data_IF_101935774131
#
_entry.id   IF_101935774131
#
_cell.length_a   1.000
_cell.length_b   1.000
_cell.length_c   1.000
_cell.angle_alpha   90.00
_cell.angle_beta   90.00
_cell.angle_gamma   90.00
#
_symmetry.space_group_name_H-M   'P 1'
#
loop_
_entity.id
_entity.type
_entity.pdbx_description
1 polymer ?
#
# COMPACT_ATOMS: atom_id res chain seq x y z
N UNK A 1 -25.51 -0.54 -2.71
CA UNK A 1 -24.28 -0.29 -3.95
C UNK A 1 -23.37 0.51 -3.39
N UNK A 2 -23.69 1.71 -2.86
CA UNK A 2 -22.59 2.46 -2.61
C UNK A 2 -21.45 2.06 -1.17
N UNK A 3 -22.26 1.36 -0.50
CA UNK A 3 -21.13 1.12 0.90
C UNK A 3 -20.35 0.04 0.73
N UNK A 4 -20.76 -1.05 -0.12
CA UNK A 4 -19.64 -2.34 -0.44
C UNK A 4 -18.62 -2.19 -1.28
N UNK A 5 -19.06 -0.83 -2.40
CA UNK A 5 -17.62 -0.47 -3.13
C UNK A 5 -16.49 0.87 -1.96
N UNK A 6 -17.21 1.49 -1.36
CA UNK A 6 -16.12 1.90 -0.64
C UNK A 6 -15.56 1.11 0.25
N UNK A 7 -16.10 -0.09 0.76
CA UNK A 7 -15.08 -1.12 1.74
C UNK A 7 -14.36 -1.79 0.71
N UNK A 8 -14.52 -2.50 -0.49
CA UNK A 8 -13.57 -3.22 -1.36
C UNK A 8 -12.83 -2.42 -1.94
N UNK A 9 -13.36 -1.11 -2.51
CA UNK A 9 -11.83 -0.34 -3.37
C UNK A 9 -10.92 -0.04 -2.64
N UNK A 10 -10.75 0.69 -1.59
CA UNK A 10 -9.21 0.57 -0.82
C UNK A 10 -8.50 -0.78 -0.77
N UNK A 11 -9.12 -1.90 -0.66
CA UNK A 11 -7.98 -2.98 -0.67
C UNK A 11 -8.39 -3.58 -1.68
N UNK A 12 -8.44 -3.39 -3.29
CA UNK A 12 -8.40 -3.65 -4.42
C UNK A 12 -7.34 -2.93 -4.73
N UNK A 13 -7.48 -1.80 -4.32
CA UNK A 13 -6.20 -0.33 -4.97
C UNK A 13 -4.99 -1.54 -4.37
N UNK A 14 -5.22 -1.52 -3.10
CA UNK A 14 -4.33 -2.00 -2.53
C UNK A 14 -3.03 -3.11 -2.37
N UNK A 15 -4.08 -4.60 -3.25
CA UNK A 15 -3.75 -5.28 -3.77
C UNK A 15 -2.69 -5.12 -5.02
N UNK A 16 -3.23 -4.34 -6.13
CA UNK A 16 -2.97 -4.23 -7.43
C UNK A 16 -1.45 -3.47 -7.20
N UNK A 17 -1.35 -2.08 -5.80
CA UNK A 17 -0.19 -1.66 -5.57
C UNK A 17 0.68 -2.55 -5.10
N UNK A 18 0.10 -3.60 -4.05
CA UNK A 18 1.19 -5.00 -3.58
C UNK A 18 1.74 -5.41 -5.45
N UNK A 19 1.31 -5.64 -6.45
CA UNK A 19 1.68 -6.59 -7.74
C UNK A 19 2.25 -5.28 -8.32
N UNK A 20 2.02 -4.56 -8.53
CA UNK A 20 2.50 -3.10 -8.77
C UNK A 20 3.99 -3.35 -8.44
N UNK A 21 4.68 -3.07 -7.31
CA UNK A 21 5.19 -2.97 -6.49
C UNK A 21 6.40 -4.20 -6.44
N UNK A 22 6.05 -5.10 -6.47
CA UNK A 22 6.56 -6.45 -6.43
C UNK A 22 7.04 -6.91 -8.09
N UNK A 23 6.84 -6.15 -9.17
CA UNK A 23 7.15 -6.45 -10.62
C UNK A 23 8.41 -5.98 -10.15
N UNK A 24 9.12 -4.71 -9.66
CA UNK A 24 10.64 -4.24 -9.51
C UNK A 24 11.37 -5.63 -8.89
N UNK A 25 10.65 -6.53 -7.90
CA UNK A 25 11.49 -7.19 -7.61
C UNK A 25 12.36 -7.95 -8.35
N UNK A 26 11.42 -8.35 -9.73
CA UNK A 26 12.27 -9.20 -11.04
C UNK A 26 13.23 -8.48 -11.66
N UNK A 27 13.93 -7.22 -11.26
CA UNK A 27 15.36 -6.73 -12.19
C UNK A 27 16.48 -7.33 -11.42
N UNK A 28 16.45 -8.19 -10.30
CA UNK A 28 17.88 -8.97 -9.67
C UNK A 28 17.61 -9.84 -10.86
N UNK A 29 16.51 -10.73 -11.26
CA UNK A 29 17.03 -12.03 -12.78
C UNK A 29 18.09 -11.17 -13.84
N UNK A 30 18.58 -9.63 -14.03
CA UNK A 30 19.59 -9.45 -14.58
C UNK A 30 20.75 -10.25 -14.43
N UNK A 31 20.84 -9.41 -12.79
CA UNK A 31 21.97 -9.68 -12.07
C UNK A 31 22.72 -10.37 -10.99
N UNK A 32 22.00 -11.63 -10.53
CA UNK A 32 22.12 -12.38 -10.07
C UNK A 32 21.80 -14.25 -10.50
N UNK A 33 22.48 -15.18 -10.02
CA UNK A 33 22.21 -16.23 -10.46
C UNK A 33 22.38 -17.18 -9.66
N UNK A 34 21.64 -19.12 -9.40
CA UNK A 34 21.88 -19.60 -8.25
C UNK A 34 20.91 -19.00 -7.24
N UNK A 35 21.41 -19.45 -6.12
CA UNK A 35 21.31 -19.40 -4.50
C UNK A 35 21.33 -17.92 -4.22
N UNK A 36 22.12 -16.67 -4.38
CA UNK A 36 21.66 -15.38 -4.54
C UNK A 36 20.64 -15.23 -5.05
N UNK A 37 20.73 -15.45 -6.29
CA UNK A 37 19.23 -14.74 -6.61
C UNK A 37 17.81 -15.10 -5.62
N UNK A 38 17.98 -16.09 -5.33
CA UNK A 38 16.91 -16.08 -4.47
C UNK A 38 16.55 -15.18 -3.16
N UNK A 39 18.01 -15.14 -2.44
CA UNK A 39 18.40 -14.16 -1.42
C UNK A 39 18.02 -12.46 -2.07
N UNK A 40 18.29 -11.98 -3.64
CA UNK A 40 18.02 -10.88 -3.92
C UNK A 40 16.98 -10.77 -4.40
N UNK A 41 16.21 -11.57 -4.62
CA UNK A 41 15.08 -11.39 -4.89
C UNK A 41 13.56 -11.45 -3.51
N UNK A 42 14.03 -12.34 -2.78
CA UNK A 42 13.71 -12.12 -1.09
C UNK A 42 13.95 -10.83 -0.66
N UNK A 43 14.68 -10.30 -0.99
CA UNK A 43 15.52 -8.91 -0.52
C UNK A 43 14.29 -7.75 -1.28
N UNK A 44 14.88 -8.00 -2.72
CA UNK A 44 13.67 -6.86 -2.98
C UNK A 44 12.31 -6.91 -2.97
N UNK A 45 11.82 -8.05 -2.39
CA UNK A 45 10.29 -8.52 -2.17
C UNK A 45 9.68 -7.54 -0.79
N UNK A 46 10.78 -7.75 -0.08
CA UNK A 46 10.70 -7.03 1.62
C UNK A 46 9.53 -5.63 1.42
N UNK A 47 10.12 -4.89 0.48
CA UNK A 47 8.48 -3.70 0.55
C UNK A 47 7.13 -4.11 0.42
N UNK A 48 7.05 -5.44 -0.67
CA UNK A 48 5.62 -6.08 -1.00
C UNK A 48 5.18 -5.99 0.29
N UNK A 49 5.92 -7.36 1.43
CA UNK A 49 6.00 -7.66 2.16
C UNK A 49 5.23 -6.95 3.09
N UNK A 50 5.82 -5.48 3.36
CA UNK A 50 5.64 -4.81 4.22
C UNK A 50 4.04 -4.21 4.13
N UNK A 51 4.04 -3.82 2.78
CA UNK A 51 2.46 -3.66 2.58
C UNK A 51 1.92 -4.48 2.42
N UNK A 52 1.55 -5.80 2.55
CA UNK A 52 0.87 -7.17 2.71
C UNK A 52 0.33 -6.79 4.12
N UNK A 53 1.79 -7.09 4.66
CA UNK A 53 1.40 -6.72 6.39
C UNK A 53 0.40 -5.55 6.98
N UNK A 54 1.02 -4.12 5.94
CA UNK A 54 -0.14 -3.40 6.38
C UNK A 54 -1.47 -3.29 5.67
N UNK A 55 -1.58 -3.99 5.08
CA UNK A 55 -2.85 -4.32 4.50
C UNK A 55 -4.27 -5.59 4.84
N UNK A 56 -3.38 -6.28 5.96
CA UNK A 56 -3.82 -7.31 7.07
C UNK A 56 -4.09 -6.64 8.33
N UNK A 57 -3.70 -5.81 8.63
CA UNK A 57 -3.72 -4.57 9.66
C UNK A 57 -4.82 -3.94 9.32
N UNK A 58 -5.02 -2.92 8.03
CA UNK A 58 -5.83 -2.31 7.59
C UNK A 58 -7.29 -3.28 7.81
N UNK A 59 -7.13 -4.51 6.98
CA UNK A 59 -8.66 -5.23 7.39
C UNK A 59 -9.40 -5.58 8.42
N UNK A 60 -8.81 -5.45 9.68
CA UNK A 60 -9.49 -5.19 10.87
C UNK A 60 -9.84 -4.04 11.39
N UNK A 61 -9.10 -3.28 11.26
CA UNK A 61 -8.66 -1.61 11.43
C UNK A 61 -8.23 -1.13 10.93
N UNK A 62 -9.25 -0.40 9.89
CA UNK A 62 -9.22 0.75 8.49
C UNK A 62 -8.85 1.68 9.12
N UNK A 63 -9.06 2.22 10.58
CA UNK A 63 -8.43 3.77 11.08
C UNK A 63 -6.71 3.91 11.00
N UNK A 64 -6.56 2.48 11.66
CA UNK A 64 -5.06 2.17 11.57
C UNK A 64 -3.84 1.91 10.61
N UNK A 65 -4.74 1.36 9.45
CA UNK A 65 -4.42 0.62 8.15
C UNK A 65 -3.98 2.63 7.24
N UNK A 66 -4.86 2.89 7.22
CA UNK A 66 -5.35 4.09 6.10
C UNK A 66 -4.09 5.12 6.68
N UNK A 67 -3.80 5.08 8.53
CA UNK A 67 -2.58 6.24 8.75
C UNK A 67 -1.31 5.23 8.72
N UNK A 68 -1.21 4.05 8.47
CA UNK A 68 -0.11 3.51 8.08
C UNK A 68 0.64 3.38 6.34
N UNK A 69 -0.59 3.72 5.20
CA UNK A 69 -0.36 3.71 4.16
C UNK A 69 0.07 5.64 3.83
N UNK A 70 -0.68 6.17 5.00
CA UNK A 70 -0.17 7.98 4.59
C UNK A 70 1.70 7.37 5.08
N UNK A 71 1.84 7.30 6.16
CA UNK A 71 3.25 6.59 6.53
C UNK A 71 3.93 6.45 5.91
N UNK A 72 3.41 5.34 5.08
CA UNK A 72 4.18 4.73 3.72
C UNK A 72 4.14 5.31 2.73
N UNK A 73 3.34 6.52 2.59
CA UNK A 73 3.96 7.90 1.34
C UNK A 73 4.61 8.47 1.92
N UNK A 74 4.53 9.04 3.16
CA UNK A 74 5.94 10.14 3.61
C UNK A 74 7.02 9.33 3.77
N UNK A 75 7.22 8.07 4.16
CA UNK A 75 8.64 7.39 3.98
C UNK A 75 9.02 7.17 2.60
N UNK A 76 8.44 6.90 2.08
CA UNK A 76 8.99 6.93 0.44
C UNK A 76 8.98 8.07 -0.29
N UNK A 77 8.13 9.00 -0.15
CA UNK A 77 8.74 10.40 -0.46
C UNK A 77 10.15 11.15 -0.17
N UNK A 78 10.44 10.72 1.61
CA UNK A 78 11.27 11.25 1.71
C UNK A 78 12.71 10.46 1.61
N UNK A 79 12.70 9.13 2.35
CA UNK A 79 13.40 8.25 1.88
C UNK A 79 14.26 7.86 0.43
N UNK A 80 13.24 7.75 -0.56
CA UNK A 80 13.36 7.39 -1.99
C UNK A 80 13.69 8.81 -2.47
N UNK A 81 13.69 9.90 -2.04
CA UNK A 81 13.53 11.33 -2.29
C UNK A 81 12.32 11.44 -3.56
N UNK A 82 11.75 11.01 -3.68
CA UNK A 82 10.65 10.98 -5.17
C UNK A 82 10.23 12.33 -4.94
N UNK A 83 10.14 13.05 -4.86
CA UNK A 83 9.64 14.39 -4.57
C UNK A 83 10.59 15.50 -5.49
N UNK A 84 12.16 14.64 -5.80
CA UNK A 84 12.43 15.53 -6.85
C UNK A 84 12.31 14.71 -8.33
N UNK A 85 11.37 14.24 -8.46
CA UNK A 85 10.93 13.57 -10.00
C UNK A 85 9.61 13.23 -9.41
N UNK A 86 8.56 14.30 -10.73
CA UNK A 86 7.16 13.93 -10.49
C UNK A 86 6.87 12.89 -10.96
N UNK A 87 7.16 11.89 -11.68
CA UNK A 87 6.38 10.64 -12.72
C UNK A 87 6.82 10.02 -11.38
N UNK A 88 8.05 9.67 -10.50
CA UNK A 88 8.37 8.37 -9.62
C UNK A 88 7.21 8.94 -8.04
N UNK A 89 7.21 10.35 -8.04
CA UNK A 89 6.28 11.08 -6.90
C UNK A 89 4.93 10.11 -7.28
N UNK A 90 4.38 10.03 -8.66
CA UNK A 90 3.17 10.07 -8.66
C UNK A 90 2.99 8.35 -8.92
N UNK A 91 4.25 7.53 -9.04
CA UNK A 91 3.89 6.17 -9.30
C UNK A 91 4.11 5.49 -7.64
N UNK A 92 4.91 5.89 -7.04
CA UNK A 92 5.76 5.56 -5.71
C UNK A 92 4.88 6.06 -4.68
N UNK A 93 4.60 7.56 -4.68
CA UNK A 93 4.38 7.75 -3.43
C UNK A 93 2.73 8.42 -3.30
N UNK A 94 2.15 8.77 -4.31
CA UNK A 94 1.02 9.16 -4.70
C UNK A 94 -0.67 8.01 -4.26
N UNK A 95 -0.11 6.67 -4.90
CA UNK A 95 -1.12 5.96 -4.81
C UNK A 95 -0.95 4.97 -3.16
N UNK A 96 -0.13 5.27 -2.15
CA UNK A 96 -0.64 5.00 -0.68
C UNK A 96 -0.75 6.14 -0.14
N UNK A 97 -0.92 7.06 -0.37
CA UNK A 97 -1.43 8.11 -0.12
C UNK A 97 -2.63 8.20 -0.48
N UNK A 98 -3.17 8.10 -1.71
CA UNK A 98 -4.77 7.65 -1.66
C UNK A 98 -5.40 6.63 -1.20
N UNK A 99 -4.84 5.62 -1.37
CA UNK A 99 -5.18 4.23 -0.43
C UNK A 99 -5.63 4.32 0.65
N UNK A 100 -4.55 5.25 1.70
CA UNK A 100 -5.00 5.61 3.03
C UNK A 100 -5.60 6.79 3.46
N UNK A 101 -5.75 7.76 2.22
CA UNK A 101 -7.11 8.73 2.19
C UNK A 101 -8.32 7.71 2.65
N UNK A 102 -8.61 6.92 1.48
CA UNK A 102 -9.88 6.11 0.95
C UNK A 102 -10.03 4.80 2.70
N UNK A 103 -9.32 4.67 3.09
CA UNK A 103 -9.32 3.67 4.14
C UNK A 103 -10.00 4.56 5.09
N UNK A 104 -9.74 5.84 5.44
CA UNK A 104 -10.19 6.61 6.54
C UNK A 104 -11.03 7.41 5.99
N UNK A 105 -11.69 7.56 4.83
CA UNK A 105 -12.89 7.66 4.85
C UNK A 105 -13.93 6.71 4.70
N UNK A 106 -13.71 5.21 4.43
CA UNK A 106 -14.22 4.30 4.58
C UNK A 106 -14.49 4.23 6.10
N UNK A 107 -13.70 4.34 7.40
CA UNK A 107 -13.14 4.06 8.69
C UNK A 107 -14.46 4.71 9.15
N UNK A 108 -14.23 6.24 8.50
CA UNK A 108 -15.60 7.32 9.05
C UNK A 108 -17.19 7.04 8.83
N UNK A 109 -17.44 6.28 7.46
CA UNK A 109 -18.51 5.68 7.27
C UNK A 109 -18.81 4.64 7.76
N UNK A 110 -18.29 3.99 8.55
CA UNK A 110 -18.26 2.68 9.27
C UNK A 110 -19.23 3.12 10.59
N UNK A 111 -18.46 4.06 11.21
CA UNK A 111 -18.49 4.12 12.25
C UNK A 111 -19.58 5.23 12.44
N UNK A 112 -19.95 6.26 11.61
CA UNK A 112 -21.91 6.55 11.44
C UNK A 112 -22.88 5.73 11.64
N UNK A 113 -22.50 4.28 10.38
CA UNK A 113 -23.53 3.81 10.25
C UNK A 113 -23.71 2.55 11.68
N UNK A 114 -22.84 2.70 12.36
CA UNK A 114 -23.21 1.68 13.58
C UNK A 114 -23.50 2.48 14.74
N UNK A 115 -23.58 4.09 14.81
CA UNK A 115 -23.76 5.41 15.87
C UNK A 115 -25.77 5.45 15.68
N UNK A 116 -25.75 5.58 14.01
CA UNK A 116 -27.11 5.61 13.95
C UNK A 116 -27.91 4.66 14.23
N UNK A 117 -27.77 3.06 14.11
CA UNK A 117 -27.64 1.98 14.84
C UNK A 117 -28.31 1.34 16.22
N UNK A 118 -27.90 2.61 16.98
CA UNK A 118 -28.00 2.38 18.49
C UNK A 118 -28.52 3.65 19.08
#
# INVERSE_FOLDING_TARGET
MKKARLYWLPRILTIVLIIFISIFALDVFSDFTGVELLVALFMHLIPSLILIVVLVVAWKWEKIGGILFIITAIVTTIFFKTYQDIIVFLLISLPPLAIGILFLINSKNRKKTKRTKK
#
